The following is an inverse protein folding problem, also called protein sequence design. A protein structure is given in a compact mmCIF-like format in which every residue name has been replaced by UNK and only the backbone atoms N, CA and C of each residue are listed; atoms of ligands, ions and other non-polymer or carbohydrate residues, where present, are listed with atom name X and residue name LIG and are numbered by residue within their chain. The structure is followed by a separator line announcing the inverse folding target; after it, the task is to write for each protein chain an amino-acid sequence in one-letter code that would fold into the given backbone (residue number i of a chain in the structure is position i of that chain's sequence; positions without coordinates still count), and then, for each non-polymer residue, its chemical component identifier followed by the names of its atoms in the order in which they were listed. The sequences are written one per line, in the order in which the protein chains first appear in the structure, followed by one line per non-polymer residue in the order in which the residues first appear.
data_IF_239927497680
#
_entry.id   IF_239927497680
#
_cell.length_a   1.000
_cell.length_b   1.000
_cell.length_c   1.000
_cell.angle_alpha   90.00
_cell.angle_beta   90.00
_cell.angle_gamma   90.00
#
_symmetry.space_group_name_H-M   'P 1'
#
loop_
_entity.id
_entity.type
_entity.pdbx_description
1 polymer ?
#
# COMPACT_ATOMS: atom_id res chain seq x y z
N UNK A 1 -5.78 -7.71 -25.69
CA UNK A 1 -5.11 -7.64 -24.80
C UNK A 1 -6.31 -7.85 -23.82
N UNK A 2 -6.79 -9.06 -23.12
CA UNK A 2 -7.91 -8.40 -22.05
C UNK A 2 -7.17 -7.52 -21.01
N UNK A 3 -7.64 -6.24 -20.76
CA UNK A 3 -7.55 -5.49 -20.06
C UNK A 3 -8.16 -6.23 -18.68
N UNK A 4 -7.24 -6.58 -17.46
CA UNK A 4 -7.59 -6.82 -16.07
C UNK A 4 -6.59 -7.55 -15.73
N UNK A 5 -5.92 -8.76 -16.26
CA UNK A 5 -4.60 -9.27 -15.29
C UNK A 5 -3.72 -7.89 -14.70
N UNK A 6 -3.67 -8.15 -13.24
CA UNK A 6 -2.48 -7.35 -12.31
C UNK A 6 -1.31 -8.22 -12.37
N UNK A 7 -0.18 -7.88 -13.02
CA UNK A 7 0.71 -9.18 -11.96
C UNK A 7 0.69 -9.98 -11.25
N UNK A 8 0.58 -11.02 -11.24
CA UNK A 8 1.40 -11.58 -9.84
C UNK A 8 1.66 -11.09 -8.89
N UNK A 9 1.74 -11.15 -7.09
CA UNK A 9 2.66 -10.63 -6.38
C UNK A 9 4.31 -11.46 -6.58
N UNK A 10 4.17 -12.42 -6.58
CA UNK A 10 5.08 -13.37 -7.40
C UNK A 10 5.88 -13.34 -8.27
N UNK A 11 5.02 -12.69 -9.11
CA UNK A 11 6.64 -11.99 -10.35
C UNK A 11 6.65 -11.02 -10.34
N UNK A 12 5.76 -9.82 -9.12
CA UNK A 12 6.20 -8.46 -8.55
C UNK A 12 7.43 -8.93 -8.20
N UNK A 13 7.68 -9.51 -7.23
CA UNK A 13 8.66 -9.78 -6.08
C UNK A 13 9.93 -10.06 -7.39
N UNK A 14 10.04 -11.15 -7.91
CA UNK A 14 11.23 -11.24 -9.28
C UNK A 14 11.43 -9.90 -9.37
N UNK A 15 10.35 -9.42 -10.01
CA UNK A 15 10.97 -7.94 -11.09
C UNK A 15 11.53 -6.80 -9.80
N UNK A 16 11.13 -7.07 -8.84
CA UNK A 16 11.87 -6.34 -7.86
C UNK A 16 12.98 -6.04 -7.68
N UNK A 17 13.27 -7.98 -7.29
CA UNK A 17 14.83 -8.03 -7.16
C UNK A 17 15.82 -8.10 -8.42
N UNK A 18 14.94 -8.15 -9.26
CA UNK A 18 16.05 -8.19 -10.65
C UNK A 18 16.50 -6.63 -11.36
N UNK A 19 15.29 -6.02 -10.96
CA UNK A 19 15.76 -4.58 -11.32
C UNK A 19 16.10 -3.89 -10.27
N UNK A 20 16.14 -4.40 -9.07
CA UNK A 20 16.79 -3.48 -7.14
C UNK A 20 15.85 -2.48 -7.37
N UNK A 21 14.67 -2.61 -7.23
CA UNK A 21 13.29 -1.67 -7.14
C UNK A 21 12.52 -2.15 -5.64
N UNK A 22 12.03 -1.00 -5.61
CA UNK A 22 11.40 -1.31 -4.02
C UNK A 22 10.09 -1.73 -4.59
N UNK A 23 9.84 -2.77 -3.99
CA UNK A 23 8.76 -4.18 -3.86
C UNK A 23 7.55 -3.67 -3.67
N UNK A 24 7.24 -2.56 -2.49
CA UNK A 24 6.19 -2.14 -2.02
C UNK A 24 5.23 -1.22 -3.19
N UNK A 25 6.83 -0.29 -3.82
CA UNK A 25 6.28 0.55 -4.64
C UNK A 25 5.62 -0.04 -6.24
N UNK A 26 6.29 -1.06 -6.30
CA UNK A 26 5.80 -2.07 -7.45
C UNK A 26 4.56 -2.83 -6.75
N UNK A 27 4.29 -3.37 -6.19
CA UNK A 27 2.76 -3.66 -5.64
C UNK A 27 1.85 -2.91 -5.57
N UNK A 28 2.21 -1.45 -4.91
CA UNK A 28 0.91 -0.32 -5.12
C UNK A 28 0.50 -0.04 -6.12
N UNK A 29 1.41 0.53 -7.46
CA UNK A 29 1.88 0.48 -8.74
C UNK A 29 0.84 -1.02 -9.37
N UNK A 30 0.45 -1.90 -8.99
CA UNK A 30 -0.21 -3.48 -9.33
C UNK A 30 -1.78 -3.29 -8.99
N UNK A 31 -2.16 -2.17 -7.95
CA UNK A 31 -3.18 -2.31 -7.31
C UNK A 31 -3.05 -3.50 -6.00
N UNK A 32 -1.56 -3.82 -5.57
CA UNK A 32 -1.67 -4.34 -4.58
C UNK A 32 -1.67 -4.17 -3.22
N UNK A 33 -2.02 -4.33 -2.26
CA UNK A 33 -1.65 -3.63 -0.69
C UNK A 33 -0.66 -4.52 -0.52
N UNK A 34 0.84 -4.27 0.13
CA UNK A 34 1.82 -4.85 0.48
C UNK A 34 1.30 -5.40 2.02
N UNK A 35 2.34 -6.40 2.42
CA UNK A 35 2.07 -7.68 3.50
C UNK A 35 2.53 -7.11 4.28
N UNK A 36 2.87 -5.89 5.07
CA UNK A 36 2.89 -5.03 6.37
C UNK A 36 1.71 -4.33 6.46
N UNK A 37 1.00 -3.79 5.29
CA UNK A 37 -0.10 -2.67 5.50
C UNK A 37 -1.15 -3.82 5.87
N UNK A 38 -1.38 -5.03 5.06
CA UNK A 38 -2.67 -6.02 5.43
C UNK A 38 -2.70 -6.96 6.29
N UNK A 39 -1.56 -6.86 7.11
CA UNK A 39 -1.46 -7.69 8.61
C UNK A 39 -1.67 -6.51 9.40
N UNK A 40 -1.70 -5.24 9.34
CA UNK A 40 -2.31 -3.94 10.01
C UNK A 40 -3.34 -4.15 10.14
N UNK A 41 -4.43 -4.37 8.79
CA UNK A 41 -5.11 -3.80 8.73
C UNK A 41 -6.32 -5.20 9.33
N UNK A 42 -5.48 -6.23 9.12
CA UNK A 42 -6.26 -7.66 9.91
C UNK A 42 -6.05 -7.63 11.70
N UNK A 43 -5.06 -6.97 11.77
CA UNK A 43 -4.76 -6.72 13.39
C UNK A 43 -5.70 -5.57 14.06
N UNK A 44 -6.25 -4.31 13.63
CA UNK A 44 -6.71 -3.17 13.77
C UNK A 44 -7.58 -2.70 12.69
N UNK A 45 -9.02 -3.41 12.20
CA UNK A 45 -9.78 -3.03 11.52
C UNK A 45 -10.35 -2.24 11.63
N UNK A 46 -10.58 -1.61 12.92
CA UNK A 46 -11.85 -0.29 13.36
C UNK A 46 -10.91 0.83 12.74
N UNK A 47 -9.43 0.86 13.32
CA UNK A 47 -8.77 2.10 13.01
C UNK A 47 -8.64 2.42 11.52
N UNK A 48 -8.13 1.04 10.94
CA UNK A 48 -8.53 1.33 9.15
C UNK A 48 -9.45 1.94 8.61
N UNK A 49 -10.69 1.42 9.35
CA UNK A 49 -12.45 1.80 8.92
C UNK A 49 -11.69 3.47 8.83
N UNK A 50 -12.04 3.63 10.27
CA UNK A 50 -12.18 5.45 10.35
C UNK A 50 -10.92 6.03 9.79
N UNK A 51 -9.74 5.53 9.41
CA UNK A 51 -8.61 6.30 8.29
C UNK A 51 -9.23 6.02 6.76
N UNK A 52 -10.04 4.94 6.41
CA UNK A 52 -10.47 5.19 5.14
C UNK A 52 -11.75 5.70 5.00
N UNK A 53 -11.95 6.64 6.13
CA UNK A 53 -13.22 7.50 5.77
C UNK A 53 -13.16 9.04 6.52
N UNK A 54 -12.19 9.04 6.18
CA UNK A 54 -11.02 10.66 6.31
C UNK A 54 -11.17 11.23 5.15
N UNK A 55 -11.41 12.56 5.12
CA UNK A 55 -10.98 13.33 3.82
C UNK A 55 -9.90 13.61 3.99
N UNK A 56 -9.38 13.95 2.68
CA UNK A 56 -7.77 14.69 2.54
C UNK A 56 -7.35 15.36 3.15
N UNK A 57 -8.28 16.50 3.71
CA UNK A 57 -7.41 17.47 4.47
C UNK A 57 -7.41 16.77 6.43
N UNK A 58 -8.07 15.82 6.75
CA UNK A 58 -8.36 14.76 7.75
C UNK A 58 -6.95 13.79 7.70
N UNK A 59 -6.26 13.52 6.49
CA UNK A 59 -5.41 12.49 6.38
C UNK A 59 -4.16 13.34 6.03
N UNK A 60 -3.89 14.41 5.82
CA UNK A 60 -3.39 15.72 5.65
C UNK A 60 -2.83 16.03 7.37
N UNK A 61 -3.69 15.52 8.19
CA UNK A 61 -3.64 16.56 9.48
C UNK A 61 -3.09 15.30 10.08
N UNK A 62 -3.61 14.04 9.80
CA UNK A 62 -3.05 12.85 10.67
C UNK A 62 -1.70 12.67 9.94
N UNK A 63 -1.25 12.72 8.67
CA UNK A 63 0.11 12.77 8.60
C UNK A 63 0.97 14.36 9.03
N UNK A 64 0.80 14.94 9.43
CA UNK A 64 1.41 16.14 9.76
C UNK A 64 1.81 15.90 11.74
N UNK A 65 0.70 14.85 12.03
CA UNK A 65 0.37 14.71 13.71
C UNK A 65 1.55 13.42 14.07
N UNK A 66 1.33 12.08 12.80
CA UNK A 66 2.45 10.71 12.95
C UNK A 66 3.40 10.71 11.98
N UNK A 67 3.34 11.29 10.84
CA UNK A 67 4.00 10.70 9.62
C UNK A 67 5.15 11.26 9.48
N UNK A 68 5.93 12.11 10.77
CA UNK A 68 7.09 12.80 10.85
C UNK A 68 8.19 13.10 9.54
N UNK A 69 8.42 14.27 9.29
CA UNK A 69 9.37 14.45 8.23
C UNK A 69 10.18 13.18 8.38
N UNK A 70 9.93 13.21 6.76
CA UNK A 70 10.99 12.23 6.32
C UNK A 70 11.52 13.39 4.84
#
# INVERSE_FOLDING_TARGET
LEEGHSPSERLIQKLAIELDADEEQLLLLAEKVPEPIRKRVVERPDVFRVVANLNDKELDALMQQYGGNG
#
